data_IF_976008714078
#
_entry.id   IF_976008714078
#
_cell.length_a   1.000
_cell.length_b   1.000
_cell.length_c   1.000
_cell.angle_alpha   90.00
_cell.angle_beta   90.00
_cell.angle_gamma   90.00
#
_symmetry.space_group_name_H-M   'P 1'
#
loop_
_entity.id
_entity.type
_entity.pdbx_description
1 polymer ?
#
# COMPACT_ATOMS: atom_id res chain seq x y z
N UNK A 1 3.72 6.62 28.09
CA UNK A 1 4.84 6.59 27.59
C UNK A 1 4.90 6.52 25.97
N UNK A 2 3.60 5.33 25.49
CA UNK A 2 3.71 5.20 24.05
C UNK A 2 3.02 6.11 23.63
N UNK A 3 1.83 6.72 24.28
CA UNK A 3 0.99 8.19 23.66
C UNK A 3 1.62 9.64 23.44
N UNK A 4 2.70 9.89 24.07
CA UNK A 4 3.84 10.82 24.40
C UNK A 4 4.71 10.55 22.80
N UNK A 5 5.25 9.11 23.02
CA UNK A 5 6.14 9.06 21.84
C UNK A 5 5.43 9.40 20.57
N UNK A 6 3.96 8.37 20.38
CA UNK A 6 3.31 8.76 18.92
C UNK A 6 3.33 9.95 18.90
N UNK A 7 2.85 11.38 20.02
CA UNK A 7 2.71 12.60 19.57
C UNK A 7 3.70 13.12 18.81
N UNK A 8 4.87 12.81 19.56
CA UNK A 8 6.60 13.36 18.81
C UNK A 8 6.79 13.12 17.73
N UNK A 9 6.56 11.51 17.41
CA UNK A 9 7.13 11.02 15.87
C UNK A 9 5.80 11.68 15.29
N UNK A 10 4.47 11.47 15.62
CA UNK A 10 3.23 12.36 14.73
C UNK A 10 3.53 13.74 13.81
N UNK A 11 4.32 14.60 14.91
CA UNK A 11 4.82 15.94 15.04
C UNK A 11 6.09 16.17 13.95
N UNK A 12 7.28 15.05 13.81
CA UNK A 12 8.22 14.76 13.32
C UNK A 12 7.95 14.67 11.71
N UNK A 13 6.69 13.82 11.74
CA UNK A 13 6.48 13.47 10.62
C UNK A 13 5.94 14.17 9.77
N UNK A 14 5.00 15.11 9.89
CA UNK A 14 4.39 16.59 10.02
C UNK A 14 4.82 17.47 9.44
N UNK A 15 6.23 17.93 10.24
CA UNK A 15 7.08 18.68 10.35
C UNK A 15 7.95 18.25 9.01
N UNK A 16 8.75 17.04 8.64
CA UNK A 16 8.97 16.55 7.63
C UNK A 16 8.04 16.69 6.46
N UNK A 17 7.37 16.51 6.34
CA UNK A 17 5.88 16.91 5.22
C UNK A 17 6.09 18.27 4.89
N UNK A 18 5.91 19.32 5.88
CA UNK A 18 5.77 20.68 5.50
C UNK A 18 7.39 20.74 4.36
N UNK A 19 8.94 19.99 5.52
CA UNK A 19 10.35 20.48 4.90
C UNK A 19 9.78 20.01 3.28
N UNK A 20 9.57 19.03 3.04
CA UNK A 20 9.50 18.12 1.53
C UNK A 20 8.85 19.09 0.52
N UNK A 21 7.49 19.51 0.80
CA UNK A 21 7.22 20.77 0.57
C UNK A 21 7.34 22.10 0.15
N UNK A 22 7.55 22.58 1.26
CA UNK A 22 8.88 24.06 1.10
C UNK A 22 10.10 23.82 0.72
N UNK A 23 10.70 23.08 0.36
CA UNK A 23 11.68 22.52 -0.81
C UNK A 23 11.40 22.90 -2.08
N UNK A 24 10.33 21.98 -2.87
CA UNK A 24 9.88 21.67 -4.03
C UNK A 24 9.50 23.01 -3.98
N UNK A 25 8.59 23.73 -3.87
CA UNK A 25 8.28 25.36 -4.24
C UNK A 25 9.25 26.28 -3.99
N UNK A 26 10.18 26.07 -2.85
CA UNK A 26 11.66 27.02 -3.16
C UNK A 26 12.54 26.90 -4.12
N UNK A 27 12.96 25.77 -4.86
CA UNK A 27 13.05 25.09 -6.05
C UNK A 27 12.70 25.44 -7.89
N UNK A 28 10.94 25.93 -7.43
CA UNK A 28 10.06 26.28 -8.53
C UNK A 28 9.66 24.65 -9.03
N UNK A 29 10.08 23.39 -8.36
CA UNK A 29 9.32 22.27 -8.83
C UNK A 29 8.38 22.18 -8.51
N UNK A 30 7.66 21.01 -9.18
CA UNK A 30 6.28 20.48 -8.61
C UNK A 30 6.32 19.45 -7.51
N UNK A 31 4.83 19.35 -7.16
CA UNK A 31 5.07 19.10 -5.36
C UNK A 31 4.43 17.81 -5.48
N UNK A 32 5.17 17.01 -6.51
CA UNK A 32 4.46 15.12 -6.25
C UNK A 32 5.05 14.20 -5.59
N UNK A 33 6.34 14.93 -5.14
CA UNK A 33 6.82 13.51 -3.61
C UNK A 33 6.14 14.23 -2.47
N UNK A 34 5.97 15.53 -2.44
CA UNK A 34 5.39 15.81 -1.18
C UNK A 34 3.46 15.83 -1.16
N UNK A 35 2.62 15.00 -2.33
CA UNK A 35 1.84 14.52 -2.18
C UNK A 35 1.79 13.05 -1.91
N UNK A 36 2.96 12.14 -2.87
CA UNK A 36 3.31 10.65 -2.29
C UNK A 36 3.22 10.58 -1.13
N UNK A 37 4.15 11.16 -0.23
CA UNK A 37 4.42 11.73 0.94
C UNK A 37 3.06 11.34 2.22
N UNK A 38 2.44 12.39 1.20
CA UNK A 38 0.69 12.08 2.00
C UNK A 38 0.32 11.20 2.32
N UNK A 39 0.32 10.16 1.26
CA UNK A 39 -0.12 9.09 1.29
C UNK A 39 0.40 7.94 2.20
N UNK A 40 1.60 7.82 2.17
CA UNK A 40 2.06 6.92 3.13
C UNK A 40 1.58 7.93 4.39
N UNK A 41 1.77 8.91 4.99
CA UNK A 41 1.14 9.36 6.13
C UNK A 41 -0.20 9.74 6.62
N UNK A 42 -0.52 9.35 5.75
CA UNK A 42 -2.60 9.09 5.49
C UNK A 42 -2.56 7.42 6.59
N UNK A 43 -1.50 6.70 6.04
CA UNK A 43 -1.61 4.81 6.36
C UNK A 43 -1.62 5.11 7.59
N UNK A 44 -0.27 5.74 7.91
CA UNK A 44 0.65 5.79 9.19
C UNK A 44 -0.51 6.40 10.44
N UNK A 45 -1.05 7.58 10.27
CA UNK A 45 -2.08 8.16 10.89
C UNK A 45 -3.37 7.66 10.87
N UNK A 46 -3.94 6.67 9.97
CA UNK A 46 -4.86 5.73 9.97
C UNK A 46 -4.61 4.35 10.84
N UNK A 47 -3.23 4.16 11.13
CA UNK A 47 -2.72 2.77 11.97
C UNK A 47 -2.53 3.37 13.37
N UNK A 48 -2.15 4.25 13.41
CA UNK A 48 -1.94 5.02 15.11
C UNK A 48 -2.37 5.94 15.92
N UNK A 49 -3.67 6.94 15.00
CA UNK A 49 -4.25 7.66 15.55
C UNK A 49 -6.04 7.31 15.34
N UNK A 50 -6.09 7.67 13.76
CA UNK A 50 -7.72 7.67 13.55
C UNK A 50 -8.49 6.63 13.76
N UNK A 51 -8.16 5.38 13.18
CA UNK A 51 -8.56 3.67 13.33
C UNK A 51 -9.01 3.89 15.24
N UNK A 52 -7.76 3.79 16.23
CA UNK A 52 -8.06 4.26 17.04
C UNK A 52 -8.91 4.74 18.03
N UNK A 53 -8.81 5.99 17.98
CA UNK A 53 -10.17 6.91 17.63
C UNK A 53 -11.05 6.66 17.71
N UNK A 54 -11.82 6.24 16.40
CA UNK A 54 -12.95 6.12 15.87
C UNK A 54 -13.32 4.55 16.72
N UNK A 55 -12.63 3.46 17.28
CA UNK A 55 -12.86 2.61 17.96
C UNK A 55 -13.11 2.48 19.24
N UNK A 56 -12.25 3.91 19.65
CA UNK A 56 -12.58 4.21 21.10
C UNK A 56 -11.68 3.73 21.92
N UNK A 57 -10.64 2.96 21.96
CA UNK A 57 -9.30 2.39 22.59
C UNK A 57 -8.15 2.76 21.94
N UNK A 58 -7.20 2.87 22.77
CA UNK A 58 -5.95 3.62 22.44
C UNK A 58 -5.20 2.19 22.19
N UNK A 59 -5.57 0.74 23.02
CA UNK A 59 -5.19 -0.61 22.79
C UNK A 59 -4.95 -0.98 21.24
N UNK A 60 -5.55 -0.44 20.47
CA UNK A 60 -5.76 -0.63 19.25
C UNK A 60 -5.16 -0.13 17.95
N UNK A 61 -4.31 0.73 18.66
CA UNK A 61 -2.86 1.32 17.96
C UNK A 61 -1.37 0.51 18.00
N UNK A 62 -0.77 0.44 17.23
CA UNK A 62 0.03 0.04 16.47
C UNK A 62 1.56 0.27 17.68
N UNK A 63 2.02 -0.88 18.40
CA UNK A 63 2.99 -0.88 19.12
C UNK A 63 4.88 0.00 18.79
N UNK A 64 5.35 0.34 19.60
CA UNK A 64 6.44 0.89 19.52
C UNK A 64 7.36 -0.37 19.42
N UNK A 65 8.39 -1.08 18.60
CA UNK A 65 9.14 -2.49 18.72
C UNK A 65 9.06 -3.03 17.02
N UNK A 66 10.39 -3.77 17.13
CA UNK A 66 10.53 -4.86 15.88
C UNK A 66 9.94 -5.94 15.95
N UNK A 67 9.44 -6.85 17.42
CA UNK A 67 8.68 -7.61 16.93
C UNK A 67 7.31 -7.26 17.28
N UNK A 68 6.74 -6.40 18.68
CA UNK A 68 5.41 -6.02 18.75
C UNK A 68 4.68 -5.59 17.45
N UNK A 69 5.66 -4.65 16.67
CA UNK A 69 5.00 -4.32 15.73
C UNK A 69 4.11 -5.04 14.27
N UNK A 70 5.39 -6.42 14.29
CA UNK A 70 5.11 -7.82 13.85
C UNK A 70 3.77 -8.15 14.39
N UNK A 71 3.86 -8.75 15.60
CA UNK A 71 3.02 -9.37 16.55
C UNK A 71 1.13 -8.64 16.44
N UNK A 72 1.57 -7.38 16.20
CA UNK A 72 0.44 -6.45 16.07
C UNK A 72 -0.12 -6.76 14.19
N UNK A 73 0.19 -6.84 13.74
CA UNK A 73 0.20 -6.81 12.24
C UNK A 73 -0.46 -8.46 12.44
N UNK A 74 -0.20 -9.27 12.47
CA UNK A 74 -0.66 -10.91 12.81
C UNK A 74 -2.12 -10.67 13.65
N UNK A 75 -1.87 -9.88 15.14
CA UNK A 75 -3.06 -10.03 15.98
C UNK A 75 -4.53 -9.28 15.62
N UNK A 76 -4.13 -7.93 14.34
CA UNK A 76 -4.97 -7.85 13.76
C UNK A 76 -5.42 -8.35 13.16
N UNK A 77 -5.42 -9.21 12.05
CA UNK A 77 -5.44 -10.18 11.04
C UNK A 77 -6.88 -11.21 11.70
N UNK A 78 -6.09 -11.55 13.15
CA UNK A 78 -7.06 -12.40 13.45
C UNK A 78 -7.98 -12.24 14.02
N UNK A 79 -8.04 -10.85 15.25
CA UNK A 79 -9.08 -9.96 15.46
C UNK A 79 -10.49 -9.99 14.14
N UNK A 80 -10.24 -9.53 13.45
CA UNK A 80 -10.84 -8.96 12.49
C UNK A 80 -11.30 -10.15 11.20
N UNK A 81 -11.01 -11.13 11.22
CA UNK A 81 -11.47 -12.40 10.48
C UNK A 81 -10.75 -12.64 8.96
N UNK A 82 -9.49 -12.30 9.40
CA UNK A 82 -8.56 -12.45 8.32
C UNK A 82 -8.28 -11.33 7.10
N UNK A 83 -7.55 -10.67 7.16
CA UNK A 83 -6.88 -9.42 6.26
C UNK A 83 -6.79 -10.25 4.43
N UNK A 84 -6.84 -11.20 4.18
CA UNK A 84 -6.60 -11.89 2.89
C UNK A 84 -8.19 -11.71 2.45
N UNK A 85 -9.36 -11.74 3.36
CA UNK A 85 -10.16 -11.28 2.17
C UNK A 85 -10.83 -9.48 2.29
N UNK A 86 -9.99 -8.87 3.22
CA UNK A 86 -10.30 -7.85 2.85
C UNK A 86 -10.15 -6.98 1.12
N UNK A 87 -10.52 -6.45 0.44
CA UNK A 87 -10.48 -5.92 -0.58
C UNK A 87 -9.45 -5.05 -1.16
N UNK A 88 -9.35 -3.81 -0.18
CA UNK A 88 -8.60 -2.65 -0.02
C UNK A 88 -6.87 -3.83 0.64
N UNK A 89 -6.81 -4.40 1.48
CA UNK A 89 -5.27 -5.09 1.20
C UNK A 89 -4.71 -5.78 0.08
N UNK A 90 -5.83 -6.48 -0.38
CA UNK A 90 -5.55 -7.15 -1.76
C UNK A 90 -5.12 -5.87 -2.58
N UNK A 91 -6.26 -4.95 -2.87
CA UNK A 91 -5.33 -3.83 -3.71
C UNK A 91 -3.91 -3.16 -3.36
N UNK A 92 -3.52 -2.83 -1.82
CA UNK A 92 -2.92 -2.76 -1.50
C UNK A 92 -1.73 -3.36 -2.04
N UNK A 93 -1.39 -5.00 -2.01
CA UNK A 93 -0.54 -5.81 -2.32
C UNK A 93 -0.83 -5.09 -4.10
N UNK A 94 -1.33 -5.48 -4.56
CA UNK A 94 -1.62 -5.65 -6.05
C UNK A 94 -0.55 -4.17 -6.13
N UNK A 95 -0.78 -3.08 -5.77
CA UNK A 95 -0.03 -1.98 -5.95
C UNK A 95 1.39 -1.87 -5.37
N UNK A 96 1.62 -2.68 -4.20
CA UNK A 96 3.21 -3.04 -3.91
C UNK A 96 4.01 -4.29 -5.14
N UNK A 97 3.33 -4.65 -5.19
CA UNK A 97 3.85 -5.86 -6.31
C UNK A 97 3.82 -5.00 -7.65
N UNK A 98 2.84 -4.52 -7.74
CA UNK A 98 3.34 -3.55 -8.62
C UNK A 98 4.09 -2.46 -9.00
N UNK A 99 4.24 -1.68 -7.76
CA UNK A 99 5.34 -0.75 -7.39
C UNK A 99 6.39 -1.63 -7.82
N UNK A 100 6.98 -2.46 -7.24
CA UNK A 100 8.10 -3.46 -7.35
C UNK A 100 8.58 -4.17 -8.97
N UNK A 101 7.53 -4.42 -9.34
CA UNK A 101 7.64 -4.78 -10.59
C UNK A 101 7.80 -3.65 -11.82
N UNK A 102 7.25 -2.65 -11.98
CA UNK A 102 7.46 -1.33 -12.58
C UNK A 102 8.62 -0.52 -12.57
N UNK A 103 9.54 -0.74 -11.03
CA UNK A 103 10.48 -0.41 -10.91
C UNK A 103 11.60 -1.55 -11.60
N UNK A 104 11.09 -2.33 -11.01
CA UNK A 104 12.03 -3.69 -11.82
C UNK A 104 12.82 -3.17 -13.68
N UNK A 105 11.29 -3.51 -14.08
CA UNK A 105 10.90 -3.05 -15.72
C UNK A 105 11.50 -1.36 -16.06
N UNK A 106 11.34 -0.74 -15.13
CA UNK A 106 11.95 0.58 -15.76
C UNK A 106 13.63 1.09 -15.84
N UNK A 107 14.14 0.54 -13.99
CA UNK A 107 15.30 0.82 -14.19
C UNK A 107 15.62 -0.16 -15.34
N UNK A 108 15.60 -1.49 -15.64
CA UNK A 108 16.33 -2.31 -16.43
C UNK A 108 16.07 -1.64 -18.00
N UNK A 109 14.70 -0.97 -18.22
CA UNK A 109 15.44 -0.05 -19.45
C UNK A 109 15.70 0.88 -19.15
N UNK A 110 16.22 1.57 -18.57
CA UNK A 110 16.90 3.24 -18.52
C UNK A 110 18.37 2.22 -18.61
N UNK A 111 18.47 1.46 -17.71
CA UNK A 111 20.25 0.67 -18.13
C UNK A 111 20.31 0.17 -19.30
N UNK A 112 19.59 -0.09 -19.81
CA UNK A 112 19.61 -0.83 -21.43
C UNK A 112 19.97 -0.32 -22.24
N UNK A 113 19.24 1.27 -21.93
CA UNK A 113 19.50 2.48 -22.86
C UNK A 113 20.63 3.51 -23.10
N UNK A 114 21.32 3.15 -21.48
CA UNK A 114 22.43 4.02 -21.27
C UNK A 114 23.22 4.52 -22.32
N UNK A 115 23.81 3.62 -23.81
CA UNK A 115 24.23 3.88 -24.46
C UNK A 115 23.95 4.78 -25.62
N UNK A 116 22.54 5.41 -25.31
CA UNK A 116 22.05 6.40 -25.96
C UNK A 116 21.10 7.45 -25.31
N UNK A 117 22.20 7.37 -24.22
CA UNK A 117 22.04 8.69 -22.75
C UNK A 117 20.22 8.55 -22.12
N UNK A 118 19.67 7.47 -22.02
CA UNK A 118 18.44 6.83 -21.62
C UNK A 118 18.10 7.53 -20.58
N UNK A 119 19.30 8.23 -19.47
CA UNK A 119 18.76 8.46 -18.00
C UNK A 119 18.90 10.06 -18.30
N UNK A 120 18.79 10.86 -18.54
CA UNK A 120 18.75 12.59 -19.56
C UNK A 120 17.55 12.46 -19.72
N UNK A 121 16.26 11.73 -18.73
CA UNK A 121 15.10 11.55 -19.09
C UNK A 121 13.68 12.93 -19.52
N UNK A 122 15.08 13.86 -18.47
CA UNK A 122 13.95 15.33 -18.57
C UNK A 122 13.87 15.78 -20.19
N UNK A 123 14.89 15.52 -20.87
CA UNK A 123 15.40 16.54 -22.43
C UNK A 123 15.10 15.04 -23.04
N UNK A 124 14.98 13.79 -23.01
CA UNK A 124 14.02 12.98 -23.29
C UNK A 124 12.40 13.13 -23.39
N UNK A 125 11.98 13.42 -22.19
CA UNK A 125 10.25 14.06 -22.38
C UNK A 125 10.36 15.03 -23.59
N UNK A 126 10.72 16.38 -23.28
CA UNK A 126 11.12 17.38 -24.13
C UNK A 126 10.94 17.36 -25.42
N UNK A 127 12.29 16.25 -26.02
CA UNK A 127 12.47 16.47 -27.34
C UNK A 127 12.98 14.75 -27.54
N UNK A 128 12.17 13.89 -28.26
CA UNK A 128 12.04 12.32 -28.18
C UNK A 128 13.54 11.62 -28.57
N UNK A 129 14.48 11.55 -28.06
CA UNK A 129 15.74 10.65 -28.86
C UNK A 129 15.26 9.40 -28.74
N UNK A 130 16.22 8.64 -29.59
CA UNK A 130 16.69 7.20 -30.00
C UNK A 130 16.24 6.41 -28.70
N UNK A 131 16.97 6.87 -27.72
CA UNK A 131 16.59 5.87 -26.46
C UNK A 131 14.95 6.25 -26.25
N UNK A 132 14.42 7.46 -26.31
CA UNK A 132 12.92 7.00 -25.75
C UNK A 132 12.30 6.25 -26.87
N UNK A 133 12.22 6.21 -28.24
CA UNK A 133 11.91 4.95 -28.70
C UNK A 133 12.07 3.90 -29.00
N UNK A 134 13.39 3.20 -28.92
CA UNK A 134 13.72 1.86 -28.23
C UNK A 134 13.16 1.56 -27.41
N UNK A 135 12.78 2.48 -26.16
CA UNK A 135 12.67 2.06 -24.92
C UNK A 135 11.02 1.55 -25.16
N UNK A 136 10.23 2.59 -25.56
CA UNK A 136 8.68 2.71 -26.37
C UNK A 136 8.57 1.17 -27.03
N UNK A 137 9.40 1.06 -28.16
CA UNK A 137 9.16 0.08 -28.92
C UNK A 137 9.42 -1.98 -28.15
N UNK A 138 10.54 -1.40 -27.53
CA UNK A 138 10.54 -2.57 -27.10
C UNK A 138 9.48 -3.40 -25.86
N UNK A 139 8.59 -2.12 -25.40
CA UNK A 139 7.53 -2.80 -24.17
C UNK A 139 6.42 -2.98 -25.63
N UNK A 140 6.35 -1.97 -26.92
CA UNK A 140 5.32 -2.13 -27.45
C UNK A 140 5.44 -3.81 -28.43
N UNK A 141 5.95 -4.19 -28.54
CA UNK A 141 6.50 -5.44 -28.94
C UNK A 141 6.37 -6.87 -28.39
N UNK A 142 6.45 -6.11 -26.94
CA UNK A 142 6.91 -7.53 -25.76
C UNK A 142 5.30 -7.58 -25.61
N UNK A 143 4.32 -6.23 -24.74
CA UNK A 143 3.24 -6.40 -24.42
C UNK A 143 1.91 -5.75 -25.06
N UNK A 144 2.02 -5.37 -26.38
CA UNK A 144 1.06 -4.74 -27.20
C UNK A 144 0.76 -3.60 -27.03
N UNK A 145 1.05 -2.93 -26.09
CA UNK A 145 1.31 -0.93 -25.66
C UNK A 145 2.43 -0.92 -24.71
N UNK A 146 2.96 0.47 -24.98
CA UNK A 146 3.09 1.32 -24.34
C UNK A 146 3.36 2.46 -23.62
N UNK A 147 4.66 2.83 -22.61
CA UNK A 147 4.47 4.30 -22.11
C UNK A 147 5.00 4.81 -22.68
N UNK A 148 4.93 6.32 -22.50
CA UNK A 148 6.15 7.15 -23.17
C UNK A 148 7.33 7.82 -21.35
N UNK A 149 8.57 8.44 -22.15
CA UNK A 149 9.21 8.79 -20.75
C UNK A 149 8.75 9.20 -19.76
N UNK A 150 7.52 9.81 -20.25
CA UNK A 150 6.78 11.30 -19.08
C UNK A 150 6.41 10.15 -18.23
N UNK A 151 4.91 9.59 -18.93
CA UNK A 151 4.01 8.79 -18.72
C UNK A 151 4.37 7.67 -17.36
N UNK A 152 5.57 7.02 -17.85
CA UNK A 152 6.02 5.72 -17.19
C UNK A 152 6.05 6.32 -15.63
N UNK A 153 6.71 7.63 -14.89
CA UNK A 153 6.90 8.58 -14.21
C UNK A 153 5.79 8.77 -13.35
N UNK A 154 4.63 8.88 -14.35
CA UNK A 154 3.30 8.90 -13.44
C UNK A 154 2.29 7.46 -12.98
N UNK A 155 2.64 6.57 -13.79
CA UNK A 155 2.51 5.18 -13.80
C UNK A 155 3.09 4.57 -12.41
N UNK A 156 4.21 4.44 -12.25
CA UNK A 156 4.76 4.31 -11.02
C UNK A 156 4.39 5.43 -9.90
N UNK A 157 4.48 6.47 -10.16
CA UNK A 157 3.71 7.49 -8.94
C UNK A 157 2.68 7.08 -8.88
N UNK A 158 1.58 6.84 -9.41
CA UNK A 158 0.21 6.63 -8.98
C UNK A 158 0.18 5.07 -8.18
N UNK A 159 0.86 3.90 -8.72
CA UNK A 159 1.31 2.57 -8.21
C UNK A 159 1.75 2.86 -6.75
N UNK A 160 2.79 3.67 -6.06
CA UNK A 160 3.27 3.87 -5.18
C UNK A 160 2.47 4.74 -4.27
N UNK A 161 1.74 5.54 -5.23
CA UNK A 161 0.38 6.42 -3.97
C UNK A 161 -0.63 5.50 -3.38
N UNK A 162 -1.06 4.95 -4.43
CA UNK A 162 -2.44 3.82 -4.57
C UNK A 162 -2.13 3.10 -3.16
N UNK A 163 -0.87 2.31 -3.36
CA UNK A 163 -0.58 1.45 -2.21
C UNK A 163 -0.96 1.68 -0.42
N UNK A 164 -0.63 2.78 -0.06
CA UNK A 164 -0.79 3.41 1.09
C UNK A 164 -2.13 4.03 1.21
N UNK A 165 -3.02 4.31 0.12
CA UNK A 165 -3.96 4.64 0.16
C UNK A 165 -5.23 3.93 0.45
N UNK A 166 -5.30 2.80 -0.80
CA UNK A 166 -5.95 1.62 -0.21
C UNK A 166 -6.29 0.89 0.95
N UNK A 167 -4.84 0.84 1.36
CA UNK A 167 -3.89 0.06 2.67
C UNK A 167 -4.80 1.17 3.66
N UNK A 168 -4.50 2.21 3.88
CA UNK A 168 -5.56 3.00 4.76
C UNK A 168 -6.72 3.34 4.80
N UNK A 169 -7.72 3.00 3.59
CA UNK A 169 -9.40 2.82 3.58
C UNK A 169 -9.34 1.51 4.16
N UNK A 170 -8.54 -0.01 3.74
CA UNK A 170 -8.84 -1.05 4.56
C UNK A 170 -8.65 -1.30 5.96
N UNK A 171 -7.80 -0.89 6.55
CA UNK A 171 -7.43 -0.27 7.92
C UNK A 171 -9.21 0.27 8.63
N UNK A 172 -9.30 1.51 8.03
CA UNK A 172 -10.05 2.75 8.46
C UNK A 172 -11.09 1.40 8.36
N UNK A 173 -11.85 1.35 7.73
CA UNK A 173 -13.41 0.00 7.05
C UNK A 173 -13.10 -1.51 8.30
N UNK A 174 -12.07 -1.69 8.80
CA UNK A 174 -11.60 -2.75 9.97
C UNK A 174 -12.16 -2.66 11.06
N UNK A 175 -12.86 -3.03 11.79
CA UNK A 175 -13.50 -2.86 13.04
C UNK A 175 -14.62 -1.38 13.12
N UNK A 176 -14.40 -0.52 12.11
CA UNK A 176 -15.62 0.39 12.52
C UNK A 176 -16.41 0.02 10.93
N UNK A 177 -16.36 -0.36 10.38
CA UNK A 177 -17.61 -1.00 9.35
C UNK A 177 -17.37 -2.36 9.20
N UNK A 178 -16.63 -3.19 9.15
CA UNK A 178 -16.32 -4.53 9.33
C UNK A 178 -15.32 -5.22 10.01
N UNK A 179 -16.26 -6.00 10.67
CA UNK A 179 -15.69 -6.59 12.17
C UNK A 179 -15.09 -8.15 11.87
N UNK A 180 -15.55 -8.38 10.70
CA UNK A 180 -14.96 -10.17 10.65
C UNK A 180 -14.79 -10.08 8.59
N UNK A 181 -13.91 -9.76 7.58
CA UNK A 181 -13.37 -10.18 6.08
C UNK A 181 -13.65 -11.15 5.83
N UNK A 182 -13.70 -12.57 6.29
CA UNK A 182 -14.03 -13.26 5.92
C UNK A 182 -15.52 -13.84 5.59
N UNK A 183 -15.80 -13.55 6.51
CA UNK A 183 -17.72 -13.46 6.82
C UNK A 183 -18.53 -12.36 5.56
N UNK A 184 -17.67 -11.18 5.90
CA UNK A 184 -18.02 -10.30 4.75
C UNK A 184 -17.58 -11.33 3.21
N UNK A 185 -16.56 -12.01 2.94
CA UNK A 185 -16.53 -12.29 1.64
C UNK A 185 -17.27 -13.31 1.28
N UNK A 186 -18.25 -14.23 2.86
CA UNK A 186 -18.77 -15.05 1.85
C UNK A 186 -20.41 -14.47 1.29
N UNK A 187 -20.64 -13.23 2.66
CA UNK A 187 -22.22 -12.88 2.20
C UNK A 187 -21.62 -12.09 0.82
N UNK A 188 -20.78 -11.40 0.89
CA UNK A 188 -20.45 -10.99 -1.12
C UNK A 188 -20.47 -12.03 -2.15
N UNK A 189 -20.12 -13.37 -1.32
CA UNK A 189 -20.09 -14.32 -2.70
C UNK A 189 -18.63 -14.36 -3.70
N UNK A 190 -17.70 -14.10 -2.53
CA UNK A 190 -16.06 -13.92 -3.02
C UNK A 190 -15.33 -15.23 -2.42
N UNK A 191 -15.38 -15.51 -1.52
CA UNK A 191 -14.97 -16.29 -0.20
C UNK A 191 -15.12 -17.87 -1.28
N UNK A 192 -14.53 -18.48 -1.08
CA UNK A 192 -14.12 -19.55 -1.97
C UNK A 192 -14.44 -21.23 -1.01
N UNK A 193 -15.35 -22.08 -1.78
CA UNK A 193 -15.36 -23.09 -0.74
C UNK A 193 -14.56 -24.47 -1.52
N UNK A 194 -14.52 -25.25 -0.15
CA UNK A 194 -13.54 -26.31 -0.65
C UNK A 194 -14.47 -27.37 0.09
N UNK A 195 -14.12 -28.69 -0.68
CA UNK A 195 -14.81 -30.12 -0.28
C UNK A 195 -14.80 -30.33 1.06
N UNK A 196 -15.74 -31.27 1.43
CA UNK A 196 -15.27 -31.48 3.24
C UNK A 196 -14.14 -32.57 3.19
N UNK A 197 -13.38 -32.11 4.03
CA UNK A 197 -12.03 -33.43 4.40
C UNK A 197 -12.52 -33.98 5.58
N UNK A 198 -11.89 -34.83 5.69
CA UNK A 198 -11.96 -35.79 7.45
C UNK A 198 -12.36 -35.14 8.26
N UNK A 199 -11.80 -33.99 8.44
CA UNK A 199 -11.51 -32.78 9.66
C UNK A 199 -12.68 -31.63 9.12
N UNK A 200 -13.20 -31.89 7.92
CA UNK A 200 -14.45 -30.58 8.16
C UNK A 200 -15.86 -31.32 8.83
N UNK A 201 -16.08 -30.03 8.95
CA UNK A 201 -18.12 -30.31 9.69
C UNK A 201 -17.89 -30.82 11.05
N UNK A 202 -16.65 -30.62 11.73
CA UNK A 202 -16.70 -31.17 13.30
C UNK A 202 -17.24 -30.01 14.29
N UNK A 203 -18.31 -30.33 14.56
CA UNK A 203 -19.33 -29.23 15.26
C UNK A 203 -18.60 -28.86 16.43
N UNK A 204 -19.06 -27.32 16.74
CA UNK A 204 -18.29 -26.22 17.94
C UNK A 204 -18.49 -27.25 19.22
N UNK A 205 -17.82 -27.75 20.45
CA UNK A 205 -18.02 -28.23 21.31
C UNK A 205 -19.05 -27.37 22.30
N UNK A 206 -18.47 -26.15 22.55
CA UNK A 206 -19.38 -25.27 22.96
C UNK A 206 -20.78 -25.13 22.82
N UNK A 207 -21.10 -25.65 20.93
CA UNK A 207 -22.54 -25.64 21.25
C UNK A 207 -23.20 -27.02 21.46
N UNK A 208 -22.15 -28.23 22.08
CA UNK A 208 -22.87 -29.50 22.55
C UNK A 208 -23.42 -29.56 24.00
N UNK A 209 -23.24 -28.52 24.52
CA UNK A 209 -23.90 -28.32 26.37
C UNK A 209 -23.36 -29.81 26.90
N UNK A 210 -22.22 -29.52 26.77
CA UNK A 210 -21.21 -30.32 27.78
C UNK A 210 -20.18 -29.16 28.26
N UNK A 211 -20.30 -29.27 29.47
CA UNK A 211 -19.34 -28.74 29.93
C UNK A 211 -17.97 -28.53 30.03
N UNK A 212 -17.22 -27.19 29.64
CA UNK A 212 -15.64 -27.64 29.69
C UNK A 212 -14.97 -27.92 31.22
#
# INVERSE_FOLDING_TARGET
WWIMAGFFLSLSVILWWVRTYRRARALGMGTHVAWAFAAALWLYFVLGFIRPLLMGSWSEAVPFGIFPHLDWTAAFSIRYGNLFYNPFHALSIVFLYGSTLLFAMHGATILALGRFGGEREIELVLDRGTAAERGALFWRWCMGFNATFESIHRWAWWFAVLCPLTGGIGILLTGTVVDNWYLWAVEHRFAPSYPASSFSGLPDPATLGVPQ
#
